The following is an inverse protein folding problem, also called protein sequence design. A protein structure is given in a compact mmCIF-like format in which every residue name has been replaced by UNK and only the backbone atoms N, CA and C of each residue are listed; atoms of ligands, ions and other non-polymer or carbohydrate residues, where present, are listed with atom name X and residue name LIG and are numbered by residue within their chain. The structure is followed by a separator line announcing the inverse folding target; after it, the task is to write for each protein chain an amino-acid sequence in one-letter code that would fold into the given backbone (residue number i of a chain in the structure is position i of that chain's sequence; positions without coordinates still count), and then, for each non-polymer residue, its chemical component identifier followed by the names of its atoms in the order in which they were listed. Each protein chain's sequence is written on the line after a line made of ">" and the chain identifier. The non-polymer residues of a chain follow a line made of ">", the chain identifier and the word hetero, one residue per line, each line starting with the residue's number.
data_IF_097060970405
#
_entry.id   IF_097060970405
#
_cell.length_a   1.000
_cell.length_b   1.000
_cell.length_c   1.000
_cell.angle_alpha   90.00
_cell.angle_beta   90.00
_cell.angle_gamma   90.00
#
_symmetry.space_group_name_H-M   'P 1'
#
loop_
_entity.id
_entity.type
_entity.pdbx_description
1 polymer ?
#
# COMPACT_ATOMS: atom_id res chain seq x y z
N UNK A 1 9.86 -1.51 3.45
CA UNK A 1 9.11 -0.35 3.38
C UNK A 1 7.79 -0.41 4.39
N UNK A 2 7.18 -0.89 3.85
CA UNK A 2 5.69 -1.14 4.52
C UNK A 2 6.03 -1.16 5.90
N UNK A 3 6.79 -1.89 6.52
CA UNK A 3 6.81 -1.90 7.98
C UNK A 3 7.65 -0.42 8.57
N UNK A 4 8.08 0.50 8.07
CA UNK A 4 9.20 1.37 8.20
C UNK A 4 8.05 2.48 7.59
N UNK A 5 7.55 2.83 6.65
CA UNK A 5 6.93 4.17 6.33
C UNK A 5 5.29 3.45 5.52
N UNK A 6 4.83 3.33 5.77
CA UNK A 6 3.02 2.34 5.41
C UNK A 6 2.29 3.57 4.67
N UNK A 7 2.60 4.89 5.35
CA UNK A 7 1.51 5.98 4.77
C UNK A 7 2.62 6.37 3.36
N UNK A 8 3.79 5.81 2.66
CA UNK A 8 4.28 6.46 1.78
C UNK A 8 3.65 5.89 0.68
N UNK A 9 2.75 4.95 0.34
CA UNK A 9 1.88 4.51 -0.81
C UNK A 9 0.54 5.45 -0.99
N UNK A 10 0.32 5.58 -2.52
CA UNK A 10 -0.75 6.12 -2.69
C UNK A 10 -2.47 6.05 -2.31
N UNK A 11 -3.05 6.38 -1.66
CA UNK A 11 -4.17 6.27 -1.35
C UNK A 11 -5.49 5.18 -2.40
N UNK A 12 -5.76 4.34 -2.22
CA UNK A 12 -6.85 3.29 -3.18
C UNK A 12 -8.05 3.94 -3.70
N UNK A 13 -8.39 5.18 -2.77
CA UNK A 13 -9.84 5.97 -2.72
C UNK A 13 -9.00 7.82 -3.32
N UNK A 14 -8.94 8.34 -4.34
CA UNK A 14 -8.90 9.15 -4.91
C UNK A 14 -9.35 10.29 -4.05
N UNK A 15 -10.38 10.27 -3.97
CA UNK A 15 -11.58 11.10 -3.07
C UNK A 15 -10.95 11.25 -1.86
N UNK A 16 -10.28 10.13 -1.03
CA UNK A 16 -10.10 10.58 -0.12
C UNK A 16 -8.33 9.98 0.46
N UNK A 17 -7.29 11.35 -0.10
CA UNK A 17 -6.14 11.27 -0.14
C UNK A 17 -5.40 10.35 1.67
N UNK A 18 -6.25 10.76 2.60
CA UNK A 18 -6.25 10.52 4.05
C UNK A 18 -6.32 8.72 4.50
N UNK A 19 -7.70 8.16 3.24
CA UNK A 19 -7.31 6.43 3.33
C UNK A 19 -6.43 5.19 3.96
N UNK A 20 -6.68 4.56 4.77
CA UNK A 20 -5.47 3.69 5.44
C UNK A 20 -5.57 2.69 4.20
N UNK A 21 -6.38 2.49 3.29
CA UNK A 21 -5.77 1.29 1.97
C UNK A 21 -5.18 2.03 1.25
N UNK A 22 -3.62 1.09 0.77
CA UNK A 22 -3.05 2.21 0.21
C UNK A 22 -2.34 1.29 -0.88
N UNK A 23 -1.79 1.62 -1.99
CA UNK A 23 -0.90 0.98 -3.37
C UNK A 23 0.01 1.18 -3.50
N UNK A 24 0.95 0.50 -3.83
CA UNK A 24 2.67 1.02 -3.94
C UNK A 24 3.03 -0.12 -4.85
N UNK A 25 4.15 0.55 -5.62
CA UNK A 25 4.61 -0.49 -6.94
C UNK A 25 5.83 -0.60 -6.32
N UNK A 26 6.51 -1.65 -6.61
CA UNK A 26 7.72 -2.32 -6.49
C UNK A 26 8.04 -2.91 -7.28
N UNK A 27 9.81 -3.31 -7.20
CA UNK A 27 10.45 -3.86 -8.30
C UNK A 27 10.87 -2.69 -8.71
N UNK A 28 12.11 -3.25 -10.35
CA UNK A 28 12.80 -2.18 -10.16
C UNK A 28 12.39 -1.60 -11.47
N UNK A 29 11.25 -2.11 -12.16
CA UNK A 29 10.73 -1.51 -13.39
C UNK A 29 9.55 -1.15 -12.99
N UNK A 30 8.87 -1.52 -11.23
CA UNK A 30 7.23 -1.44 -11.60
C UNK A 30 6.74 -2.72 -11.87
N UNK A 31 7.41 -3.93 -11.44
CA UNK A 31 6.83 -5.09 -12.00
C UNK A 31 5.49 -5.63 -11.10
N UNK A 32 5.38 -4.85 -10.01
CA UNK A 32 4.18 -5.52 -9.33
C UNK A 32 4.04 -3.99 -8.37
N UNK A 33 2.31 -4.13 -8.25
CA UNK A 33 1.69 -3.36 -7.57
C UNK A 33 1.08 -4.15 -5.92
N UNK A 34 1.09 -3.38 -4.70
CA UNK A 34 0.71 -4.24 -3.66
C UNK A 34 -0.44 -3.46 -2.92
N UNK A 35 -1.40 -3.97 -3.01
CA UNK A 35 -2.20 -3.05 -1.90
C UNK A 35 -2.63 -3.50 -0.29
N UNK A 36 -2.35 -2.75 0.37
CA UNK A 36 -2.57 -2.91 1.57
C UNK A 36 -3.34 -1.80 2.65
N UNK A 37 -3.74 -2.29 4.10
CA UNK A 37 -3.98 -1.63 5.01
C UNK A 37 -3.54 -1.03 5.74
N UNK A 38 -3.68 -0.03 6.33
CA UNK A 38 -3.13 0.02 7.65
C UNK A 38 -4.11 0.10 8.67
N UNK A 39 -3.72 -0.34 9.90
CA UNK A 39 -4.06 -0.31 11.18
C UNK A 39 -3.14 0.18 12.34
N UNK A 40 -3.47 1.67 12.07
CA UNK A 40 -2.53 2.28 13.49
C UNK A 40 -2.77 1.86 14.98
N UNK A 41 -3.90 1.78 15.12
CA UNK A 41 -3.94 1.49 16.55
C UNK A 41 -3.44 0.15 16.72
N UNK A 42 -3.26 -0.83 16.11
CA UNK A 42 -2.25 -2.20 16.12
C UNK A 42 -1.27 -2.59 15.90
N UNK A 43 -0.96 -1.17 15.37
CA UNK A 43 0.66 -1.06 14.55
C UNK A 43 0.94 -2.07 13.78
N UNK A 44 -0.10 -2.20 13.01
CA UNK A 44 -0.21 -3.45 11.80
C UNK A 44 -0.55 -2.95 10.55
N UNK A 45 0.40 -3.56 9.72
CA UNK A 45 0.12 -3.51 8.06
C UNK A 45 -0.82 -4.99 7.42
N UNK A 46 -1.61 -4.94 6.94
CA UNK A 46 -2.62 -5.96 6.31
C UNK A 46 -2.35 -6.37 4.78
N UNK A 47 -1.58 -7.23 3.80
CA UNK A 47 -1.77 -7.09 2.47
C UNK A 47 -2.89 -7.36 2.38
N UNK A 48 -3.21 -6.74 0.99
CA UNK A 48 -4.83 -7.02 1.02
C UNK A 48 -4.77 -7.86 -0.23
N UNK A 49 -3.81 -7.14 -1.30
CA UNK A 49 -3.47 -8.14 -2.31
C UNK A 49 -2.29 -7.65 -3.22
N UNK A 50 -1.48 -8.34 -4.06
CA UNK A 50 -0.66 -8.48 -4.74
C UNK A 50 -0.96 -8.85 -6.35
N UNK A 51 -0.68 -7.60 -7.12
CA UNK A 51 -1.02 -7.66 -8.75
C UNK A 51 0.58 -7.51 -9.16
N UNK A 52 0.98 -8.81 -10.13
CA UNK A 52 1.89 -8.63 -11.02
C UNK A 52 1.28 -7.84 -12.18
N UNK A 53 2.82 -7.33 -12.63
CA UNK A 53 2.23 -6.51 -14.06
C UNK A 53 3.61 -6.77 -14.99
N UNK A 54 3.00 -7.79 -15.80
CA UNK A 54 3.78 -8.40 -16.39
C UNK A 54 4.64 -7.53 -17.76
#
# INVERSE_FOLDING_TARGET
>A
MLELAPWGGESLNLANPDAPVRTLAFGAAGEGLVTYLILEAQRRVDVLDVLWLG
#
